data_IF_564202187035
#
_entry.id   IF_564202187035
#
_cell.length_a   1.000
_cell.length_b   1.000
_cell.length_c   1.000
_cell.angle_alpha   90.00
_cell.angle_beta   90.00
_cell.angle_gamma   90.00
#
_symmetry.space_group_name_H-M   'P 1'
#
loop_
_entity.id
_entity.type
_entity.pdbx_description
1 polymer ?
#
# COMPACT_ATOMS: atom_id res chain seq x y z
N UNK A 1 4.77 -3.72 -6.49
CA UNK A 1 4.71 -1.78 -6.02
C UNK A 1 5.95 -1.85 -5.94
N UNK A 2 6.72 -2.20 -7.09
CA UNK A 2 8.75 -2.22 -6.90
C UNK A 2 9.46 -1.64 -5.20
N UNK A 3 10.04 -0.89 -4.60
CA UNK A 3 10.41 -0.42 -3.69
C UNK A 3 9.42 -0.50 -2.12
N UNK A 4 8.10 0.03 -2.54
CA UNK A 4 7.41 0.01 -1.50
C UNK A 4 6.79 -1.87 -1.58
N UNK A 5 7.15 -2.83 -2.02
CA UNK A 5 6.89 -3.92 -1.87
C UNK A 5 7.00 -4.77 -0.10
N UNK A 6 8.52 -4.42 0.58
CA UNK A 6 8.43 -4.66 2.27
C UNK A 6 7.53 -3.94 3.12
N UNK A 7 7.27 -3.05 2.97
CA UNK A 7 6.40 -2.16 3.79
C UNK A 7 4.91 -2.02 3.63
N UNK A 8 4.64 -2.44 4.70
CA UNK A 8 2.55 -1.72 5.09
C UNK A 8 2.45 -0.54 4.65
N UNK A 9 3.28 0.52 4.88
CA UNK A 9 2.59 1.94 4.78
C UNK A 9 4.21 2.67 4.17
N UNK A 10 4.35 2.90 3.16
CA UNK A 10 5.15 3.74 2.36
C UNK A 10 4.45 4.71 1.32
N UNK A 11 5.52 5.89 1.82
CA UNK A 11 4.39 7.66 1.91
C UNK A 11 5.77 8.51 1.18
N UNK A 12 5.54 9.18 0.26
CA UNK A 12 6.63 10.34 -0.43
C UNK A 12 6.69 11.53 0.68
N UNK A 13 6.26 12.03 1.29
CA UNK A 13 6.03 12.57 2.02
C UNK A 13 5.92 12.35 3.79
N UNK A 14 4.83 12.85 4.90
CA UNK A 14 5.07 12.53 5.65
C UNK A 14 4.09 12.08 6.44
N UNK A 15 4.04 11.47 7.99
CA UNK A 15 3.01 10.75 8.67
C UNK A 15 3.10 11.24 9.81
N UNK A 16 1.71 11.46 10.03
CA UNK A 16 1.84 11.68 11.82
C UNK A 16 0.63 10.84 12.37
N UNK A 17 0.58 10.35 13.19
CA UNK A 17 -0.50 9.09 13.52
C UNK A 17 -0.15 8.61 14.89
N UNK A 18 -1.52 8.36 15.20
CA UNK A 18 -1.68 7.73 16.62
C UNK A 18 -2.33 7.23 17.49
N UNK A 19 -2.17 6.67 18.95
CA UNK A 19 -3.20 5.89 19.10
C UNK A 19 -3.96 4.38 18.45
N UNK A 20 -3.16 3.38 18.07
CA UNK A 20 -3.23 2.60 17.14
C UNK A 20 -1.52 1.49 16.85
N UNK A 21 -1.99 0.73 15.95
CA UNK A 21 -0.62 -0.07 15.62
C UNK A 21 -0.39 0.03 14.16
N UNK A 22 1.14 0.16 13.44
CA UNK A 22 1.14 -0.32 12.19
C UNK A 22 2.51 -1.65 12.42
N UNK A 23 1.65 -2.94 12.15
CA UNK A 23 2.30 -4.23 12.08
C UNK A 23 3.27 -4.61 10.95
N UNK A 24 3.56 -4.10 9.65
CA UNK A 24 4.52 -4.11 9.27
C UNK A 24 5.41 -3.22 9.19
N UNK A 25 6.37 -2.84 8.38
CA UNK A 25 7.14 -1.75 8.06
C UNK A 25 6.94 -0.61 7.72
N UNK A 26 7.61 0.35 8.09
CA UNK A 26 7.38 1.73 7.57
C UNK A 26 8.34 2.34 7.29
N UNK A 27 7.55 3.29 5.99
CA UNK A 27 9.11 4.17 5.71
C UNK A 27 7.97 5.42 4.87
N UNK A 28 8.42 6.92 4.80
CA UNK A 28 8.20 8.03 4.53
C UNK A 28 8.90 9.20 4.51
N UNK A 29 9.11 9.37 2.97
CA UNK A 29 10.17 10.32 2.79
C UNK A 29 10.19 12.18 3.44
N UNK A 30 9.20 12.34 4.41
CA UNK A 30 9.37 13.83 5.07
C UNK A 30 9.47 13.08 6.23
N UNK A 31 8.84 13.71 6.82
CA UNK A 31 8.86 13.62 8.47
C UNK A 31 7.51 12.71 9.40
N UNK A 32 8.12 12.09 10.19
CA UNK A 32 7.18 11.10 10.99
C UNK A 32 7.40 11.47 12.06
N UNK A 33 5.80 11.85 12.49
CA UNK A 33 5.35 11.67 13.49
C UNK A 33 4.17 10.88 14.43
N UNK A 34 4.78 10.47 15.49
CA UNK A 34 4.04 9.03 15.94
C UNK A 34 3.48 9.31 17.86
N UNK A 35 2.48 8.49 18.16
CA UNK A 35 2.30 8.93 20.05
C UNK A 35 1.34 8.03 19.90
N UNK A 36 1.58 6.88 21.58
CA UNK A 36 1.10 6.03 21.93
C UNK A 36 0.78 5.31 20.64
N UNK A 37 2.21 4.16 19.87
CA UNK A 37 2.04 3.75 18.86
C UNK A 37 2.77 2.31 18.94
N UNK A 38 2.38 1.30 18.59
CA UNK A 38 3.07 -0.44 17.94
C UNK A 38 3.48 -0.03 17.05
N UNK A 39 5.17 -0.23 16.40
CA UNK A 39 5.57 0.02 14.74
C UNK A 39 6.32 -1.62 15.12
N UNK A 40 6.29 -2.48 13.72
CA UNK A 40 6.05 -3.52 13.24
C UNK A 40 6.41 -4.62 14.40
N UNK A 41 4.69 -4.55 14.78
CA UNK A 41 4.29 -5.85 15.54
C UNK A 41 4.01 -7.07 15.22
N UNK A 42 4.23 -7.26 13.61
CA UNK A 42 3.68 -8.47 13.41
C UNK A 42 4.41 -9.95 13.69
N UNK A 43 3.50 -10.76 13.88
CA UNK A 43 4.43 -12.06 14.04
C UNK A 43 5.02 -12.72 13.21
N UNK A 44 4.51 -12.37 11.80
CA UNK A 44 5.08 -13.05 10.76
C UNK A 44 6.33 -12.21 10.05
N UNK A 45 6.89 -11.35 10.94
CA UNK A 45 7.95 -10.03 10.61
C UNK A 45 9.03 -10.41 11.61
N UNK A 46 10.25 -11.24 11.17
CA UNK A 46 11.29 -11.49 11.47
C UNK A 46 12.28 -10.56 12.26
N UNK A 47 12.35 -10.78 13.71
CA UNK A 47 13.10 -9.65 14.57
C UNK A 47 14.33 -9.58 13.54
N UNK A 48 14.58 -8.02 13.74
CA UNK A 48 16.50 -8.07 13.01
C UNK A 48 16.40 -6.93 13.27
N UNK A 49 17.49 -6.44 14.50
CA UNK A 49 17.89 -5.49 15.13
C UNK A 49 19.46 -4.70 13.34
N UNK A 50 19.23 -5.19 12.58
CA UNK A 50 19.93 -4.84 11.49
C UNK A 50 18.73 -4.12 10.21
N UNK A 51 17.80 -4.16 10.29
CA UNK A 51 16.22 -4.25 9.32
C UNK A 51 16.13 -2.86 10.15
N UNK A 52 15.83 -1.61 9.29
CA UNK A 52 15.15 -0.49 9.90
C UNK A 52 13.77 -0.72 9.23
N UNK A 53 12.60 -0.80 10.34
CA UNK A 53 10.69 -1.04 10.39
C UNK A 53 10.17 0.25 10.55
N UNK A 54 11.11 1.57 10.66
CA UNK A 54 10.28 2.80 10.66
C UNK A 54 11.55 3.75 10.20
N UNK A 55 11.48 4.05 8.94
CA UNK A 55 12.48 4.83 8.34
C UNK A 55 11.62 6.35 7.86
N UNK A 56 12.35 7.28 8.30
CA UNK A 56 12.28 8.61 8.16
C UNK A 56 12.90 9.05 6.93
N UNK A 57 12.51 9.79 6.16
CA UNK A 57 13.58 10.90 5.38
C UNK A 57 13.62 12.17 5.85
N UNK A 58 12.96 12.72 6.60
CA UNK A 58 12.96 13.75 7.43
C UNK A 58 13.57 13.31 8.63
N UNK A 59 12.54 14.33 9.99
CA UNK A 59 13.05 13.74 11.18
C UNK A 59 12.05 13.33 11.18
N UNK A 60 12.07 12.61 13.12
CA UNK A 60 11.19 11.62 13.52
C UNK A 60 10.89 11.87 15.22
N UNK A 61 9.79 12.25 15.31
CA UNK A 61 8.89 12.51 16.75
C UNK A 61 8.38 11.37 16.95
N UNK A 62 8.69 10.04 18.14
CA UNK A 62 8.41 9.31 18.55
C UNK A 62 7.86 9.19 20.02
N UNK A 63 7.05 9.13 20.34
CA UNK A 63 6.57 9.48 21.97
C UNK A 63 5.88 8.66 22.57
N UNK A 64 6.09 7.84 23.54
CA UNK A 64 4.76 6.08 23.80
C UNK A 64 4.66 5.65 22.98
N UNK A 65 6.10 4.35 22.71
CA UNK A 65 5.36 3.58 21.62
C UNK A 65 6.22 2.35 21.85
N UNK A 66 6.50 1.16 21.35
CA UNK A 66 6.95 0.21 20.68
C UNK A 66 7.52 -0.22 19.64
N UNK A 67 8.82 -0.69 18.98
CA UNK A 67 9.12 -1.13 18.08
C UNK A 67 9.71 -2.95 18.09
N UNK A 68 8.77 -3.44 17.42
CA UNK A 68 8.48 -4.81 17.92
C UNK A 68 9.83 -5.39 17.00
N UNK A 69 9.95 -5.02 15.99
CA UNK A 69 11.14 -6.23 14.96
C UNK A 69 12.40 -5.55 14.26
N UNK A 70 12.83 -4.46 14.93
CA UNK A 70 13.68 -3.63 14.22
C UNK A 70 14.00 -2.36 14.40
N UNK A 71 14.77 -1.76 13.80
CA UNK A 71 15.30 -0.46 14.46
C UNK A 71 14.34 0.51 13.81
N UNK A 72 14.73 1.81 13.96
CA UNK A 72 14.46 3.36 13.84
C UNK A 72 15.51 3.98 12.64
N UNK A 73 15.21 4.24 11.59
CA UNK A 73 16.29 5.15 10.57
C UNK A 73 15.91 6.66 10.27
N UNK A 74 16.50 7.74 10.52
CA UNK A 74 16.00 9.06 10.60
C UNK A 74 17.00 10.09 9.95
N UNK A 75 16.52 10.87 9.08
CA UNK A 75 18.04 11.95 8.26
C UNK A 75 18.25 13.04 9.18
N UNK A 76 16.75 13.64 9.80
CA UNK A 76 17.01 14.63 10.23
C UNK A 76 16.98 14.64 11.86
N UNK A 77 15.95 15.42 12.61
CA UNK A 77 16.72 15.31 14.13
C UNK A 77 15.92 13.96 14.62
N UNK A 78 16.07 13.61 16.00
CA UNK A 78 15.53 12.69 16.61
C UNK A 78 14.88 13.21 18.00
N UNK A 79 13.35 13.14 17.89
CA UNK A 79 12.60 13.39 19.18
C UNK A 79 12.07 11.84 19.54
N UNK A 80 12.85 11.20 20.31
CA UNK A 80 12.26 9.83 20.88
C UNK A 80 12.54 10.10 21.98
N UNK A 81 10.68 9.64 22.92
CA UNK A 81 10.04 9.61 23.98
C UNK A 81 9.89 8.42 24.66
N UNK A 82 10.15 7.85 25.97
CA UNK A 82 8.92 6.79 26.16
C UNK A 82 8.68 5.24 24.83
N UNK A 83 9.58 5.06 24.24
CA UNK A 83 9.59 4.44 23.61
C UNK A 83 10.75 3.15 23.60
N UNK A 84 10.08 1.85 23.56
CA UNK A 84 10.65 1.13 23.50
C UNK A 84 11.03 0.01 22.72
N UNK A 85 12.36 -0.67 22.28
CA UNK A 85 12.65 -1.91 21.47
C UNK A 85 12.56 -3.31 21.94
N UNK A 86 11.26 -4.19 21.58
CA UNK A 86 11.35 -5.31 21.43
C UNK A 86 12.99 -6.24 20.89
N UNK A 87 13.33 -6.08 19.92
CA UNK A 87 14.75 -6.94 19.54
C UNK A 87 16.02 -6.50 19.98
N UNK A 88 16.54 -7.44 20.08
CA UNK A 88 18.16 -6.71 20.94
C UNK A 88 18.85 -6.30 20.29
N UNK A 89 19.41 -5.11 20.42
CA UNK A 89 20.27 -4.60 19.59
C UNK A 89 19.79 -3.24 18.57
N UNK A 90 18.54 -3.49 18.37
CA UNK A 90 17.92 -2.52 17.63
C UNK A 90 17.75 -1.06 18.43
N UNK A 91 17.78 0.06 17.60
CA UNK A 91 17.72 1.13 18.20
C UNK A 91 17.41 2.37 17.08
N UNK A 92 17.37 3.54 17.29
CA UNK A 92 17.15 4.68 16.21
C UNK A 92 18.97 5.12 15.86
N UNK A 93 18.84 5.24 14.29
CA UNK A 93 20.23 5.62 13.92
C UNK A 93 19.87 6.82 12.82
N UNK A 94 21.15 7.43 12.80
CA UNK A 94 20.48 8.48 11.62
C UNK A 94 21.24 7.90 10.60
N UNK A 95 20.75 8.68 9.40
CA UNK A 95 20.88 7.89 8.08
C UNK A 95 19.85 8.03 6.78
N UNK A 96 20.00 7.76 5.83
CA UNK A 96 19.28 6.98 4.93
C UNK A 96 19.79 6.28 4.23
N UNK A 97 18.45 5.60 3.33
CA UNK A 97 18.40 4.02 2.78
C UNK A 97 17.12 4.13 1.65
N UNK A 98 16.96 5.25 1.25
CA UNK A 98 15.64 5.14 0.18
C UNK A 98 15.69 6.62 -0.35
N UNK A 99 15.50 6.29 -1.52
CA UNK A 99 15.20 7.27 -2.64
C UNK A 99 13.96 7.62 -2.76
N UNK A 100 13.54 8.16 -1.88
CA UNK A 100 11.60 8.52 -2.34
C UNK A 100 11.58 9.07 -3.53
N UNK A 101 12.47 9.65 -4.26
CA UNK A 101 11.88 10.34 -5.19
C UNK A 101 11.61 8.98 -6.64
N UNK A 102 13.28 8.84 -6.69
CA UNK A 102 13.16 7.59 -7.70
C UNK A 102 12.21 6.64 -7.18
N UNK A 103 11.75 6.20 -5.70
CA UNK A 103 10.86 5.08 -5.89
C UNK A 103 9.05 5.66 -6.28
N UNK A 104 9.46 6.88 -6.15
CA UNK A 104 7.28 7.39 -6.24
C UNK A 104 7.63 7.53 -7.59
N UNK A 105 8.75 8.04 -8.81
CA UNK A 105 8.78 8.14 -10.13
C UNK A 105 8.14 6.64 -10.48
N UNK A 106 9.14 5.87 -10.08
CA UNK A 106 8.54 4.70 -10.46
C UNK A 106 7.36 4.08 -10.35
N UNK A 107 6.80 4.61 -9.22
CA UNK A 107 5.32 4.19 -8.57
C UNK A 107 4.47 4.62 -9.36
N UNK A 108 4.95 5.71 -9.59
CA UNK A 108 3.57 6.68 -10.33
C UNK A 108 3.60 6.09 -12.00
N UNK A 109 4.75 5.33 -12.67
CA UNK A 109 4.93 4.73 -13.82
C UNK A 109 4.17 3.26 -13.84
N UNK A 110 4.40 2.61 -12.59
CA UNK A 110 3.67 0.97 -12.49
C UNK A 110 1.80 1.64 -12.90
N UNK A 111 1.51 2.98 -11.90
CA UNK A 111 0.26 3.04 -11.95
C UNK A 111 -0.48 3.48 -13.14
N UNK A 112 0.38 4.59 -13.77
CA UNK A 112 0.51 4.57 -14.34
C UNK A 112 -0.08 3.59 -16.20
N UNK A 113 0.60 2.58 -15.57
CA UNK A 113 0.44 1.38 -16.80
C UNK A 113 -0.59 0.05 -16.69
N UNK A 114 -0.90 0.14 -15.19
CA UNK A 114 -2.50 0.14 -14.70
C UNK A 114 -3.56 0.67 -15.33
N UNK A 115 -3.63 1.75 -15.26
CA UNK A 115 -4.65 3.07 -15.38
C UNK A 115 -4.65 2.76 -17.14
N UNK A 116 -3.64 2.58 -17.60
CA UNK A 116 -3.69 2.13 -19.24
C UNK A 116 -4.72 1.26 -19.52
N UNK A 117 -4.75 -0.03 -18.93
CA UNK A 117 -5.28 -1.52 -19.50
C UNK A 117 -7.05 -1.34 -19.61
N UNK A 118 -7.39 -2.11 -20.16
CA UNK A 118 -8.91 -2.56 -20.98
C UNK A 118 -9.48 -3.24 -19.54
N UNK A 119 -10.74 -3.00 -19.25
CA UNK A 119 -11.55 -4.01 -18.06
C UNK A 119 -11.71 -5.38 -18.84
N UNK A 120 -11.18 -6.01 -17.96
CA UNK A 120 -10.79 -7.85 -18.16
C UNK A 120 -12.06 -8.35 -17.24
N UNK A 121 -12.33 -7.92 -16.10
CA UNK A 121 -13.62 -8.33 -15.51
C UNK A 121 -14.92 -7.85 -15.72
N UNK A 122 -16.01 -8.13 -14.80
CA UNK A 122 -17.34 -7.74 -14.68
C UNK A 122 -17.53 -6.66 -14.05
N UNK A 123 -17.81 -5.51 -13.92
CA UNK A 123 -18.58 -4.49 -13.07
C UNK A 123 -19.83 -5.02 -12.96
N UNK A 124 -20.37 -4.95 -11.92
CA UNK A 124 -21.75 -4.95 -11.47
C UNK A 124 -22.33 -4.01 -10.46
N UNK A 125 -23.38 -3.11 -10.32
CA UNK A 125 -23.57 -2.39 -9.61
C UNK A 125 -25.00 -2.52 -9.35
N UNK A 126 -25.69 -2.58 -7.95
CA UNK A 126 -27.12 -2.68 -7.85
C UNK A 126 -27.56 -1.57 -6.67
N UNK A 127 -27.93 -0.21 -6.95
CA UNK A 127 -28.03 0.73 -6.26
C UNK A 127 -26.52 1.29 -5.56
N UNK A 128 -26.68 1.00 -4.26
CA UNK A 128 -24.88 1.04 -3.80
C UNK A 128 -24.08 0.34 -3.44
N UNK A 129 -25.22 -1.05 -4.13
CA UNK A 129 -23.93 -2.62 -4.15
C UNK A 129 -22.97 -2.00 -5.17
N UNK A 130 -21.62 -2.69 -5.07
CA UNK A 130 -20.94 -3.03 -6.15
C UNK A 130 -20.17 -4.21 -5.74
N UNK A 131 -20.16 -4.88 -7.01
CA UNK A 131 -19.66 -6.17 -7.07
C UNK A 131 -18.71 -6.26 -8.36
N UNK A 132 -17.44 -6.61 -8.29
CA UNK A 132 -16.17 -6.98 -9.32
C UNK A 132 -16.06 -8.41 -9.54
N UNK A 133 -16.35 -9.09 -10.47
CA UNK A 133 -16.50 -10.70 -10.82
C UNK A 133 -15.01 -11.03 -11.93
N UNK A 134 -14.29 -11.84 -11.26
CA UNK A 134 -13.51 -12.47 -12.51
C UNK A 134 -13.91 -13.09 -13.41
N UNK A 135 -13.28 -13.22 -14.85
CA UNK A 135 -13.64 -13.27 -16.31
C UNK A 135 -12.45 -14.36 -16.36
N UNK A 136 -11.23 -14.30 -16.26
CA UNK A 136 -10.40 -15.26 -16.03
C UNK A 136 -9.39 -15.36 -14.86
N UNK A 137 -8.40 -16.69 -14.81
CA UNK A 137 -7.57 -16.51 -14.53
C UNK A 137 -6.64 -15.47 -14.55
N UNK A 138 -5.20 -15.02 -13.53
CA UNK A 138 -4.62 -13.77 -13.34
C UNK A 138 -5.50 -12.56 -13.08
N UNK A 139 -4.91 -11.38 -13.69
CA UNK A 139 -5.19 -10.23 -13.47
C UNK A 139 -6.51 -9.50 -13.57
N UNK A 140 -7.63 -9.39 -13.34
CA UNK A 140 -8.76 -8.81 -14.09
C UNK A 140 -8.89 -7.38 -13.85
N UNK A 141 -9.09 -6.20 -14.54
CA UNK A 141 -8.92 -5.25 -14.30
C UNK A 141 -10.44 -4.34 -14.35
N UNK A 142 -10.59 -3.73 -13.64
CA UNK A 142 -11.95 -3.06 -13.17
C UNK A 142 -11.65 -1.53 -13.69
N UNK A 143 -12.83 -0.93 -13.81
CA UNK A 143 -12.59 0.99 -13.69
C UNK A 143 -13.56 1.21 -12.33
N UNK A 144 -13.33 1.96 -11.71
CA UNK A 144 -14.37 2.41 -10.91
C UNK A 144 -14.03 3.95 -10.97
N UNK A 145 -15.37 4.76 -10.45
CA UNK A 145 -14.82 6.47 -10.20
C UNK A 145 -15.24 6.52 -8.89
N UNK A 146 -14.51 8.06 -8.29
CA UNK A 146 -14.54 8.70 -7.33
C UNK A 146 -16.07 8.58 -7.35
N UNK A 147 -16.91 9.18 -7.74
CA UNK A 147 -18.69 9.26 -7.36
C UNK A 147 -18.97 7.76 -7.05
N UNK A 148 -18.42 6.64 -7.53
CA UNK A 148 -18.92 5.56 -7.57
C UNK A 148 -18.49 5.33 -6.02
N UNK A 149 -17.44 5.14 -5.30
CA UNK A 149 -16.81 4.48 -4.21
C UNK A 149 -18.19 5.59 -2.84
N UNK A 150 -17.57 6.90 -3.36
CA UNK A 150 -18.63 8.13 -2.61
C UNK A 150 -20.05 7.34 -1.95
N UNK A 151 -20.76 6.23 -3.09
CA UNK A 151 -21.94 6.16 -2.40
C UNK A 151 -22.17 4.29 -2.34
N UNK A 152 -21.27 3.95 -1.82
CA UNK A 152 -21.23 2.60 -1.39
C UNK A 152 -21.90 2.16 -0.14
N UNK A 153 -22.59 1.65 -0.37
CA UNK A 153 -22.55 0.58 1.26
C UNK A 153 -22.30 -1.26 0.94
N UNK A 154 -21.76 -1.55 -0.03
CA UNK A 154 -21.22 -2.61 -0.05
C UNK A 154 -20.43 -2.66 -0.97
N UNK A 155 -18.46 -3.43 -0.88
CA UNK A 155 -18.16 -3.76 -1.57
C UNK A 155 -17.65 -5.15 -1.93
N UNK A 156 -18.33 -6.14 -2.92
CA UNK A 156 -18.12 -7.72 -3.14
C UNK A 156 -16.94 -7.81 -4.60
N UNK A 157 -16.07 -8.28 -3.60
CA UNK A 157 -14.94 -9.50 -4.99
C UNK A 157 -15.52 -11.17 -4.99
N UNK A 158 -15.78 -11.50 -6.66
CA UNK A 158 -16.08 -12.70 -7.04
C UNK A 158 -15.00 -13.39 -7.83
N UNK A 159 -14.69 -14.23 -7.14
CA UNK A 159 -13.21 -15.30 -7.89
C UNK A 159 -13.86 -15.89 -9.19
N UNK A 160 -15.21 -16.24 -8.54
CA UNK A 160 -15.98 -16.96 -10.13
C UNK A 160 -15.99 -18.08 -10.63
N UNK A 161 -14.97 -19.03 -9.42
CA UNK A 161 -14.59 -20.30 -9.92
C UNK A 161 -13.04 -20.32 -9.78
N UNK A 162 -12.54 -19.26 -10.86
CA UNK A 162 -11.48 -19.07 -10.70
C UNK A 162 -10.41 -19.45 -10.05
N UNK A 163 -9.24 -20.65 -10.05
CA UNK A 163 -8.21 -20.92 -8.98
C UNK A 163 -7.17 -19.88 -8.60
N UNK A 164 -6.83 -18.97 -9.39
CA UNK A 164 -5.81 -17.97 -9.63
C UNK A 164 -6.55 -16.47 -9.89
N UNK A 165 -6.83 -15.26 -9.65
CA UNK A 165 -7.07 -14.49 -10.00
C UNK A 165 -6.33 -12.89 -8.62
N UNK A 166 -6.39 -12.16 -9.76
CA UNK A 166 -6.02 -10.76 -8.93
C UNK A 166 -6.56 -9.47 -9.80
N UNK A 167 -6.82 -9.00 -8.74
CA UNK A 167 -7.95 -7.54 -8.54
C UNK A 167 -6.87 -6.25 -9.09
N UNK A 168 -7.15 -5.78 -10.04
CA UNK A 168 -6.37 -4.13 -10.14
C UNK A 168 -7.93 -3.41 -10.33
N UNK A 169 -8.09 -2.62 -9.53
CA UNK A 169 -9.44 -1.58 -9.19
C UNK A 169 -8.60 -0.81 -9.43
N UNK A 170 -9.00 0.34 -11.37
CA UNK A 170 -8.25 1.43 -11.66
C UNK A 170 -9.86 2.74 -10.93
N UNK A 171 -9.00 3.32 -10.36
CA UNK A 171 -9.99 4.33 -9.57
C UNK A 171 -9.68 6.04 -10.62
N UNK A 172 -10.98 6.52 -10.93
CA UNK A 172 -11.08 7.53 -12.02
C UNK A 172 -11.51 8.58 -11.22
N UNK A 173 -11.55 9.96 -11.61
CA UNK A 173 -12.06 11.09 -11.17
C UNK A 173 -13.37 11.14 -11.92
N UNK A 174 -14.54 11.07 -10.60
CA UNK A 174 -15.68 11.22 -11.01
C UNK A 174 -16.29 12.85 -11.18
N UNK A 175 -17.54 12.93 -11.98
CA UNK A 175 -17.69 14.10 -12.17
C UNK A 175 -17.97 14.86 -10.96
N UNK A 176 -18.32 14.77 -10.14
CA UNK A 176 -19.04 15.22 -8.87
C UNK A 176 -18.14 15.41 -7.84
N UNK A 177 -16.91 14.40 -7.58
CA UNK A 177 -15.89 14.14 -6.15
C UNK A 177 -14.57 14.07 -7.01
N UNK A 178 -14.91 14.51 -8.32
CA UNK A 178 -12.77 14.77 -8.76
C UNK A 178 -12.06 14.03 -8.62
N UNK A 179 -10.54 14.40 -8.21
CA UNK A 179 -9.44 13.34 -7.42
C UNK A 179 -10.12 13.18 -5.90
N UNK A 180 -10.89 13.19 -5.13
CA UNK A 180 -11.23 13.29 -4.14
C UNK A 180 -11.85 11.63 -3.94
N UNK A 181 -11.46 10.74 -3.32
CA UNK A 181 -12.32 9.62 -3.27
C UNK A 181 -12.21 8.93 -1.69
N UNK A 182 -13.47 8.34 -1.45
CA UNK A 182 -13.16 8.33 0.32
C UNK A 182 -13.59 6.58 0.32
N UNK A 183 -13.61 5.58 1.15
CA UNK A 183 -13.99 4.65 1.37
C UNK A 183 -14.00 4.26 2.93
N UNK A 184 -15.22 4.54 3.07
CA UNK A 184 -15.82 4.22 4.50
C UNK A 184 -17.25 4.22 4.70
N UNK A 185 -17.58 3.22 5.78
CA UNK A 185 -18.80 2.92 6.43
C UNK A 185 -19.62 2.17 5.25
N UNK A 186 -19.23 1.27 4.86
CA UNK A 186 -19.60 -0.01 3.87
C UNK A 186 -19.01 -1.35 4.24
N UNK A 187 -19.81 -2.45 3.93
CA UNK A 187 -19.41 -3.74 4.17
C UNK A 187 -18.70 -3.90 2.90
N UNK A 188 -17.73 -5.04 3.12
CA UNK A 188 -16.72 -5.86 2.03
C UNK A 188 -16.40 -7.09 2.24
N UNK A 189 -17.18 -7.93 0.79
CA UNK A 189 -17.25 -9.23 0.97
C UNK A 189 -15.86 -9.57 0.02
N UNK A 190 -15.73 -11.05 0.17
CA UNK A 190 -14.06 -11.24 -0.68
C UNK A 190 -14.47 -12.35 -1.68
N UNK A 191 -15.64 -13.28 -1.43
CA UNK A 191 -16.02 -14.26 -2.04
C UNK A 191 -14.72 -15.07 -2.58
N UNK A 192 -13.89 -15.73 -1.53
CA UNK A 192 -12.48 -16.25 -2.20
C UNK A 192 -11.48 -15.60 -2.63
N UNK A 193 -11.60 -14.30 -3.05
CA UNK A 193 -10.61 -13.70 -3.33
C UNK A 193 -9.58 -13.04 -1.94
N UNK A 194 -8.35 -13.20 -2.00
CA UNK A 194 -7.50 -13.20 -0.62
C UNK A 194 -6.95 -11.56 -1.22
N UNK A 195 -6.82 -11.04 0.28
CA UNK A 195 -6.77 -9.32 0.40
C UNK A 195 -5.64 -9.14 -0.21
N UNK A 196 -4.56 -10.10 -0.31
CA UNK A 196 -2.76 -9.88 -0.87
C UNK A 196 -3.13 -9.53 -2.89
N UNK A 197 -4.35 -10.15 -3.06
CA UNK A 197 -4.85 -10.28 -4.38
C UNK A 197 -5.35 -9.07 -4.80
N UNK A 198 -5.85 -8.25 -4.17
CA UNK A 198 -6.44 -6.61 -4.56
C UNK A 198 -5.75 -6.08 -4.41
N UNK A 199 -5.63 -4.82 -5.48
CA UNK A 199 -5.12 -3.59 -5.52
C UNK A 199 -6.04 -2.57 -6.40
N UNK A 200 -6.12 -1.69 -5.38
CA UNK A 200 -6.51 -0.09 -5.65
C UNK A 200 -5.51 0.78 -6.39
N UNK A 201 -5.49 1.10 -7.91
CA UNK A 201 -4.98 1.45 -8.19
C UNK A 201 -5.28 2.89 -8.64
N UNK A 202 -4.52 4.24 -7.60
CA UNK A 202 -5.25 5.67 -7.82
C UNK A 202 -4.60 6.91 -8.14
N UNK A 203 -4.32 6.53 -9.76
CA UNK A 203 -3.16 7.46 -10.34
C UNK A 203 -3.17 8.89 -9.91
N UNK A 204 -4.21 9.06 -10.16
CA UNK A 204 -4.92 10.67 -10.21
C UNK A 204 -5.90 11.30 -8.81
N UNK A 205 -6.05 10.36 -8.02
CA UNK A 205 -6.72 10.87 -6.59
C UNK A 205 -5.67 11.49 -5.90
N UNK A 206 -6.25 12.84 -5.51
CA UNK A 206 -5.18 13.44 -4.43
C UNK A 206 -5.60 13.99 -2.52
N UNK A 207 -6.94 13.21 -2.77
CA UNK A 207 -7.05 13.02 -1.55
C UNK A 207 -7.67 11.81 -1.43
N UNK A 208 -7.51 10.92 -0.17
CA UNK A 208 -8.44 9.77 0.36
C UNK A 208 -8.35 9.96 1.77
N UNK A 209 -10.25 9.54 1.61
CA UNK A 209 -10.63 9.53 3.35
C UNK A 209 -10.61 7.93 3.71
N UNK A 210 -10.04 7.22 4.41
CA UNK A 210 -10.57 6.27 4.97
C UNK A 210 -11.31 6.64 6.25
N UNK A 211 -12.09 5.50 6.62
CA UNK A 211 -12.73 5.80 8.14
C UNK A 211 -14.18 4.77 7.94
N UNK A 212 -14.03 4.32 10.25
CA UNK A 212 -14.90 2.81 9.95
C UNK A 212 -14.94 2.03 9.02
N UNK A 213 -13.87 1.27 8.82
CA UNK A 213 -13.70 0.39 7.65
C UNK A 213 -12.80 -0.69 8.04
N UNK A 214 -12.96 -1.73 7.80
CA UNK A 214 -12.04 -2.98 7.74
C UNK A 214 -11.60 -3.10 6.74
N UNK A 215 -10.91 -1.95 5.81
CA UNK A 215 -10.35 -2.28 4.33
C UNK A 215 -9.86 -3.58 4.24
N UNK A 216 -9.94 -3.92 2.63
CA UNK A 216 -9.52 -5.29 1.96
C UNK A 216 -8.51 -5.09 0.69
N UNK A 217 -7.20 -5.09 0.82
CA UNK A 217 -6.47 -4.82 -0.61
C UNK A 217 -5.04 -4.06 -0.17
N UNK A 218 -4.69 -3.67 -1.03
CA UNK A 218 -3.64 -2.77 -0.94
C UNK A 218 -4.11 -1.55 -2.09
N UNK A 219 -3.64 -0.39 -1.53
CA UNK A 219 -3.77 1.20 -2.39
C UNK A 219 -2.07 1.71 -3.04
N UNK A 220 -2.58 1.90 -4.30
CA UNK A 220 -1.80 2.47 -5.32
C UNK A 220 -1.93 3.77 -4.83
N UNK A 221 -1.91 5.06 -4.56
CA UNK A 221 -2.16 6.55 -4.66
C UNK A 221 -1.07 7.53 -4.33
N UNK A 222 -0.06 7.00 -5.74
CA UNK A 222 1.14 8.45 -5.05
C UNK A 222 1.05 9.46 -4.98
N UNK A 223 -0.17 10.35 -5.83
CA UNK A 223 -0.34 11.69 -5.10
C UNK A 223 -1.21 11.79 -3.86
N UNK A 224 -1.66 11.16 -3.46
CA UNK A 224 -2.60 11.19 -2.39
C UNK A 224 -2.70 11.82 -1.04
N UNK A 225 -3.11 12.44 -0.48
CA UNK A 225 -3.14 12.73 0.81
C UNK A 225 -3.98 12.14 1.56
N UNK A 226 -3.82 10.91 2.40
CA UNK A 226 -4.45 10.10 3.42
C UNK A 226 -4.82 10.45 4.70
N UNK A 227 -6.05 10.52 5.16
CA UNK A 227 -6.61 10.59 6.18
C UNK A 227 -7.22 9.17 6.47
N UNK A 228 -6.90 8.83 7.44
CA UNK A 228 -7.59 7.23 8.35
C UNK A 228 -8.02 7.50 9.48
N UNK A 229 -9.40 7.69 9.79
CA UNK A 229 -10.23 7.37 11.03
C UNK A 229 -10.88 6.38 11.39
N UNK A 230 -9.84 5.48 11.57
CA UNK A 230 -10.30 4.22 13.03
C UNK A 230 -10.79 2.86 11.72
N UNK A 231 -11.06 2.25 11.95
CA UNK A 231 -11.23 0.92 11.07
C UNK A 231 -9.44 -0.08 11.24
N UNK A 232 -9.50 -1.16 10.09
CA UNK A 232 -8.45 -1.50 10.02
C UNK A 232 -7.73 -1.51 8.46
N UNK A 233 -6.64 -1.87 8.72
CA UNK A 233 -6.43 -1.89 7.04
C UNK A 233 -5.50 -3.09 6.64
N UNK A 234 -6.32 -3.73 5.75
CA UNK A 234 -5.42 -5.36 5.57
C UNK A 234 -4.59 -5.14 4.08
N UNK A 235 -3.60 -4.85 3.81
CA UNK A 235 -2.83 -4.44 2.71
C UNK A 235 -2.07 -3.74 2.96
N UNK A 236 -1.40 -3.24 1.84
CA UNK A 236 -0.18 -1.73 1.44
C UNK A 236 -0.87 -0.82 1.51
N UNK A 237 -0.04 0.48 1.83
CA UNK A 237 -0.65 1.82 1.01
C UNK A 237 0.85 2.46 1.02
N UNK A 238 0.56 2.88 -0.28
CA UNK A 238 1.43 3.65 -1.01
C UNK A 238 0.57 5.11 -1.12
N UNK A 239 0.69 6.16 -0.51
CA UNK A 239 0.37 7.55 -0.64
C UNK A 239 1.50 8.84 -0.50
N UNK A 240 0.80 9.70 -0.92
CA UNK A 240 1.84 10.99 -0.67
C UNK A 240 2.06 11.17 0.93
N UNK A 241 1.11 11.10 1.55
CA UNK A 241 1.01 11.74 3.17
C UNK A 241 -0.36 10.74 3.90
N UNK A 242 0.10 10.23 4.97
CA UNK A 242 -1.01 9.76 6.07
C UNK A 242 -1.10 10.42 7.05
N UNK A 243 -2.43 11.02 7.96
CA UNK A 243 -3.10 11.19 8.96
C UNK A 243 -4.01 10.35 9.57
N UNK A 244 -3.96 9.74 10.58
CA UNK A 244 -4.75 9.56 11.11
C UNK A 244 -4.53 8.31 13.04
N UNK A 245 -5.56 7.82 12.94
CA UNK A 245 -5.48 6.62 14.05
C UNK A 245 -6.19 5.04 13.59
N UNK A 246 -6.10 4.73 12.29
CA UNK A 246 -7.05 3.45 11.82
C UNK A 246 -5.54 2.53 12.30
N UNK A 247 -6.01 0.87 12.66
CA UNK A 247 -4.65 0.23 12.21
C UNK A 247 -4.49 -0.69 11.17
N UNK A 248 -3.12 -0.44 10.69
CA UNK A 248 -2.52 -1.88 9.58
C UNK A 248 -2.20 -2.88 10.25
N UNK A 249 -2.94 -3.58 9.45
CA UNK A 249 -2.59 -5.18 9.98
C UNK A 249 -1.47 -5.94 8.68
N UNK A 250 -0.21 -6.78 9.01
CA UNK A 250 0.50 -7.04 8.10
C UNK A 250 0.09 -7.95 7.16
N UNK A 251 -0.74 -7.64 5.78
CA UNK A 251 -0.42 -8.35 4.63
C UNK A 251 0.11 -8.01 3.57
N UNK A 252 1.13 -8.35 3.74
CA UNK A 252 2.01 -8.03 2.30
C UNK A 252 1.58 -8.37 1.31
N UNK A 253 1.62 -7.91 0.08
CA UNK A 253 1.61 -7.85 -1.13
C UNK A 253 2.85 -9.07 -1.69
N UNK A 254 2.84 -10.62 -2.32
CA UNK A 254 3.55 -11.23 -2.20
C UNK A 254 4.40 -10.57 -3.34
N UNK A 255 5.91 -10.59 -3.32
CA UNK A 255 6.66 -10.43 -4.08
C UNK A 255 6.54 -11.43 -5.17
N UNK A 256 7.05 -10.51 -6.27
CA UNK A 256 6.85 -11.23 -7.37
C UNK A 256 7.98 -11.88 -7.85
N UNK A 257 8.65 -12.60 -6.87
CA UNK A 257 9.66 -13.37 -7.12
C UNK A 257 9.63 -14.67 -8.03
N UNK A 258 8.49 -14.71 -8.29
CA UNK A 258 7.93 -15.88 -9.47
C UNK A 258 7.53 -15.57 -10.67
N UNK A 259 7.75 -14.35 -10.64
CA UNK A 259 7.04 -13.89 -12.34
C UNK A 259 7.93 -13.20 -13.06
N UNK A 260 9.36 -12.85 -12.67
CA UNK A 260 10.59 -12.16 -12.75
C UNK A 260 11.61 -12.95 -13.46
N UNK A 261 11.63 -14.52 -13.28
CA UNK A 261 12.15 -15.43 -14.18
C UNK A 261 12.06 -15.84 -14.96
N UNK A 262 11.21 -15.62 -15.77
CA UNK A 262 10.28 -16.06 -17.01
C UNK A 262 10.22 -15.00 -18.08
N UNK A 263 10.41 -13.78 -18.02
CA UNK A 263 9.42 -12.56 -18.95
C UNK A 263 11.07 -11.64 -18.82
N UNK A 264 11.81 -11.39 -18.57
CA UNK A 264 12.99 -11.03 -18.44
C UNK A 264 14.54 -11.05 -19.54
N UNK A 265 14.73 -12.22 -19.38
CA UNK A 265 15.85 -13.60 -19.91
C UNK A 265 15.73 -13.45 -21.67
N UNK A 266 14.28 -13.51 -21.61
CA UNK A 266 14.25 -13.62 -23.88
C UNK A 266 14.81 -12.60 -24.26
N UNK A 267 14.34 -11.70 -24.13
CA UNK A 267 14.75 -10.64 -24.88
C UNK A 267 16.03 -10.13 -24.81
N UNK A 268 17.40 -10.64 -24.21
CA UNK A 268 18.71 -10.23 -24.60
C UNK A 268 19.55 -11.22 -24.82
N UNK A 269 18.83 -12.39 -25.74
CA UNK A 269 19.90 -13.48 -25.99
C UNK A 269 20.13 -13.73 -27.67
N UNK A 270 18.72 -12.99 -28.40
CA UNK A 270 18.25 -13.03 -29.64
C UNK A 270 19.26 -12.06 -30.68
N UNK A 271 19.53 -10.75 -29.95
CA UNK A 271 21.07 -10.28 -30.76
C UNK A 271 22.08 -10.52 -30.88
N UNK A 272 23.01 -11.63 -30.71
CA UNK A 272 24.49 -11.80 -30.71
C UNK A 272 24.74 -13.14 -31.29
N UNK A 273 23.78 -13.53 -32.69
CA UNK A 273 24.15 -14.32 -33.54
C UNK A 273 23.86 -13.94 -35.23
N UNK A 274 24.80 -12.97 -35.56
CA UNK A 274 25.11 -12.60 -36.98
C UNK A 274 26.65 -11.68 -37.31
N UNK A 275 27.48 -11.55 -37.16
CA UNK A 275 28.63 -11.49 -37.35
C UNK A 275 29.72 -12.34 -36.88
N UNK A 276 30.34 -13.31 -37.49
CA UNK A 276 31.55 -13.63 -37.84
C UNK A 276 31.95 -14.80 -38.71
N UNK A 277 32.85 -14.19 -39.52
CA UNK A 277 33.10 -15.23 -41.19
C UNK A 277 32.20 -16.00 -41.99
#
# INVERSE_FOLDING_TARGET
>A
MGQANPFNVFLKGGLDYFNTDIQGRTAAGGNIKLSNMGMAQASNLTANANRNDVISGGNIQFTNGNVGKGSVLYAGTKNISGVSYSTPGATARRGTEIDFNAAFNQLAQISAGYAGQNETGLRQRSGSALTLTACGNGINYFNVTTDDLWSLSSLSYNRNGFSNVKFIVNVTNGSTRGANAKLENFGINLNGVAQKDILFNMKDVTSLTLGSIGWQGSILATKANVVFNGGAFNGTLVANSLYGCGQFNNYPVPEPATICALGLGAIAVIRRRRSAK
#
